data_IF_954178264873
#
_entry.id   IF_954178264873
#
_cell.length_a   1.000
_cell.length_b   1.000
_cell.length_c   1.000
_cell.angle_alpha   90.00
_cell.angle_beta   90.00
_cell.angle_gamma   90.00
#
_symmetry.space_group_name_H-M   'P 1'
#
loop_
_entity.id
_entity.type
_entity.pdbx_description
1 polymer ?
#
# COMPACT_ATOMS: atom_id res chain seq x y z
N UNK A 1 22.94 -15.21 43.33
CA UNK A 1 22.32 -16.76 43.94
C UNK A 1 22.88 -17.62 43.54
N UNK A 2 23.06 -18.86 44.20
CA UNK A 2 23.66 -20.05 43.78
C UNK A 2 24.14 -20.80 42.68
N UNK A 3 25.24 -21.33 42.52
CA UNK A 3 25.29 -22.31 40.93
C UNK A 3 24.02 -22.67 40.84
N UNK A 4 23.90 -23.74 41.53
CA UNK A 4 22.79 -24.23 41.14
C UNK A 4 21.67 -23.70 40.79
N UNK A 5 21.04 -22.41 41.42
CA UNK A 5 19.47 -21.78 41.13
C UNK A 5 19.84 -21.41 39.45
N UNK A 6 21.08 -20.71 39.30
CA UNK A 6 21.13 -20.56 37.84
C UNK A 6 21.46 -22.08 36.76
N UNK A 7 21.51 -23.28 36.84
CA UNK A 7 21.09 -23.88 36.26
C UNK A 7 19.75 -24.80 36.21
N UNK A 8 18.86 -24.46 37.60
CA UNK A 8 17.51 -24.68 37.45
C UNK A 8 16.27 -23.95 36.14
N UNK A 9 17.46 -22.45 36.31
CA UNK A 9 16.75 -21.46 35.82
C UNK A 9 17.21 -21.68 33.82
N UNK A 10 18.42 -22.00 33.78
CA UNK A 10 18.74 -22.50 32.24
C UNK A 10 17.80 -23.66 31.98
N UNK A 11 18.11 -24.50 32.44
CA UNK A 11 17.30 -26.06 32.70
C UNK A 11 15.38 -25.88 31.83
N UNK A 12 14.47 -24.53 33.09
CA UNK A 12 13.67 -24.04 32.93
C UNK A 12 13.52 -23.49 31.33
N UNK A 13 14.62 -22.38 31.32
CA UNK A 13 14.30 -21.35 30.01
C UNK A 13 14.14 -22.41 28.48
N UNK A 14 15.24 -23.84 28.75
CA UNK A 14 14.76 -24.87 27.81
C UNK A 14 13.59 -25.73 27.69
N UNK A 15 12.79 -25.49 29.03
CA UNK A 15 11.45 -26.51 28.85
C UNK A 15 10.59 -25.52 28.31
N UNK A 16 10.85 -24.10 28.78
CA UNK A 16 9.44 -23.54 28.14
C UNK A 16 9.46 -23.19 26.99
N UNK A 17 11.04 -23.13 25.91
CA UNK A 17 10.81 -22.90 24.72
C UNK A 17 9.99 -24.10 24.03
N UNK A 18 10.16 -25.10 24.44
CA UNK A 18 9.72 -26.51 23.74
C UNK A 18 7.57 -26.16 24.49
N UNK A 19 6.91 -25.56 24.75
CA UNK A 19 5.75 -25.00 25.17
C UNK A 19 4.99 -24.09 24.05
N UNK A 20 3.77 -24.25 24.13
CA UNK A 20 2.98 -23.52 23.70
C UNK A 20 2.34 -22.67 24.62
N UNK A 21 1.72 -22.61 26.20
CA UNK A 21 1.61 -22.00 27.24
C UNK A 21 2.89 -21.89 27.72
N UNK A 22 2.89 -20.99 28.67
CA UNK A 22 4.01 -20.61 29.86
C UNK A 22 3.25 -20.70 31.32
N UNK A 23 3.49 -21.90 31.63
CA UNK A 23 2.74 -22.15 33.14
C UNK A 23 3.83 -21.15 34.27
N UNK A 24 2.96 -20.12 34.91
CA UNK A 24 3.71 -19.51 36.12
C UNK A 24 4.66 -18.76 35.36
N UNK A 25 4.24 -17.68 34.43
CA UNK A 25 5.09 -16.98 33.75
C UNK A 25 5.18 -15.65 34.73
N UNK A 26 4.69 -15.42 35.43
CA UNK A 26 4.99 -13.95 36.13
C UNK A 26 5.90 -14.51 37.37
N UNK A 27 5.75 -15.49 37.72
CA UNK A 27 7.13 -16.10 38.82
C UNK A 27 7.77 -15.82 37.71
N UNK A 28 8.42 -16.80 36.58
CA UNK A 28 9.78 -16.71 36.20
C UNK A 28 9.95 -15.16 35.60
N UNK A 29 8.90 -14.29 34.88
CA UNK A 29 9.42 -13.18 34.71
C UNK A 29 9.78 -12.33 36.13
N UNK A 30 9.21 -12.70 37.14
CA UNK A 30 10.11 -12.01 38.35
C UNK A 30 11.72 -12.52 38.40
N UNK A 31 11.55 -14.08 38.34
CA UNK A 31 12.52 -14.73 38.60
C UNK A 31 14.06 -13.88 37.77
N UNK A 32 13.36 -13.68 36.63
CA UNK A 32 14.48 -13.00 35.14
C UNK A 32 14.82 -11.81 35.68
N UNK A 33 14.15 -10.52 36.34
CA UNK A 33 14.20 -9.50 36.56
C UNK A 33 15.58 -9.59 37.78
N UNK A 34 15.27 -10.16 38.68
CA UNK A 34 16.23 -10.14 39.87
C UNK A 34 17.51 -11.17 39.86
N UNK A 35 17.82 -10.91 38.79
CA UNK A 35 18.85 -11.94 38.43
C UNK A 35 20.53 -10.62 37.83
N UNK A 36 21.50 -11.18 38.92
CA UNK A 36 23.07 -10.26 38.56
C UNK A 36 23.50 -10.35 37.36
N UNK A 37 24.74 -9.55 37.01
CA UNK A 37 24.85 -9.32 35.46
C UNK A 37 25.38 -10.84 34.95
N UNK A 38 26.59 -11.46 35.53
CA UNK A 38 26.81 -12.52 35.59
C UNK A 38 26.07 -13.28 35.18
N UNK A 39 24.73 -13.53 35.94
CA UNK A 39 23.60 -14.80 35.73
C UNK A 39 23.01 -14.32 34.78
N UNK A 40 22.92 -13.13 33.68
CA UNK A 40 22.00 -12.90 33.26
C UNK A 40 22.92 -13.26 31.73
N UNK A 41 24.01 -12.92 31.77
CA UNK A 41 24.85 -13.77 30.48
C UNK A 41 25.09 -15.41 30.60
N UNK A 42 24.68 -15.42 31.62
CA UNK A 42 25.13 -17.36 31.53
C UNK A 42 23.25 -17.42 30.79
N UNK A 43 22.60 -17.08 31.11
CA UNK A 43 20.53 -17.07 30.71
C UNK A 43 21.23 -16.84 29.36
N UNK A 44 21.63 -16.04 28.85
CA UNK A 44 21.92 -15.30 27.30
C UNK A 44 22.71 -15.97 26.41
N UNK A 45 23.25 -16.91 26.43
CA UNK A 45 24.54 -17.84 25.90
C UNK A 45 23.91 -19.07 26.38
N UNK A 46 22.55 -19.27 27.40
CA UNK A 46 22.19 -20.81 26.89
C UNK A 46 20.96 -20.82 25.89
N UNK A 47 20.56 -19.32 25.75
CA UNK A 47 19.25 -19.12 24.66
C UNK A 47 20.12 -18.98 23.38
N UNK A 48 20.57 -18.88 23.18
CA UNK A 48 21.38 -18.60 21.73
C UNK A 48 21.85 -19.86 21.44
N UNK A 49 22.53 -20.64 22.48
CA UNK A 49 22.51 -22.00 21.88
C UNK A 49 20.84 -23.30 21.04
N UNK A 50 20.25 -22.52 21.57
CA UNK A 50 18.87 -23.38 21.39
C UNK A 50 18.25 -22.73 20.16
N UNK A 51 17.23 -23.74 19.18
CA UNK A 51 16.95 -23.54 18.06
C UNK A 51 15.66 -22.72 18.07
N UNK A 52 15.18 -21.96 17.19
CA UNK A 52 13.72 -21.27 17.31
C UNK A 52 13.01 -22.49 17.35
N UNK A 53 11.63 -22.25 18.13
CA UNK A 53 10.25 -22.81 18.26
C UNK A 53 9.18 -22.05 18.09
N UNK A 54 8.20 -22.41 18.88
CA UNK A 54 6.95 -21.63 18.85
C UNK A 54 6.88 -20.94 20.21
N UNK A 55 7.40 -21.62 20.92
CA UNK A 55 7.55 -21.04 22.53
C UNK A 55 8.84 -20.16 22.46
N UNK A 56 9.63 -20.07 21.89
CA UNK A 56 10.98 -18.77 21.92
C UNK A 56 10.98 -17.85 21.61
N UNK A 57 9.49 -16.93 20.48
CA UNK A 57 9.36 -16.09 20.55
C UNK A 57 8.71 -15.37 22.36
N UNK A 58 7.60 -16.14 22.93
CA UNK A 58 7.21 -15.55 24.27
C UNK A 58 8.76 -15.73 25.33
N UNK A 59 9.43 -16.70 25.43
CA UNK A 59 10.25 -16.66 25.87
C UNK A 59 11.42 -15.67 25.87
N UNK A 60 11.87 -15.28 24.69
CA UNK A 60 13.17 -14.18 23.71
C UNK A 60 11.50 -12.49 24.51
N UNK A 61 10.28 -12.43 24.79
CA UNK A 61 9.95 -11.70 24.88
C UNK A 61 10.61 -11.27 26.77
N UNK A 62 10.24 -12.29 27.30
CA UNK A 62 10.48 -12.04 28.71
C UNK A 62 11.91 -12.06 29.21
N UNK A 63 12.39 -12.69 28.16
CA UNK A 63 14.62 -12.25 28.25
C UNK A 63 14.58 -10.48 27.79
N UNK A 64 13.88 -9.97 26.87
CA UNK A 64 14.10 -8.63 26.19
C UNK A 64 13.53 -7.80 27.46
N UNK A 65 12.35 -7.73 27.85
CA UNK A 65 11.41 -7.39 29.24
C UNK A 65 12.80 -7.60 30.47
N UNK A 66 13.43 -8.27 30.72
CA UNK A 66 14.06 -8.58 31.65
C UNK A 66 15.58 -8.01 31.31
N UNK A 67 16.24 -7.03 30.01
CA UNK A 67 17.46 -6.74 29.80
C UNK A 67 18.62 -7.71 29.50
N UNK A 68 18.31 -8.55 29.44
CA UNK A 68 18.95 -10.02 29.65
C UNK A 68 19.30 -10.50 27.77
N UNK A 69 18.32 -10.37 26.37
CA UNK A 69 18.65 -10.38 25.95
C UNK A 69 17.67 -9.94 24.82
N UNK A 70 17.82 -8.96 23.95
CA UNK A 70 16.91 -8.41 22.39
C UNK A 70 16.88 -9.31 21.42
N UNK A 71 15.31 -8.76 20.36
CA UNK A 71 15.44 -9.53 19.74
C UNK A 71 16.52 -9.19 18.40
N UNK A 72 16.90 -7.91 18.44
CA UNK A 72 17.98 -7.72 17.37
C UNK A 72 19.39 -8.19 17.82
N UNK A 73 19.80 -8.63 18.95
CA UNK A 73 20.98 -9.90 19.44
C UNK A 73 20.41 -11.08 18.78
N UNK A 74 19.61 -11.32 19.35
CA UNK A 74 19.13 -12.72 18.86
C UNK A 74 19.20 -12.95 17.64
N UNK A 75 18.36 -12.05 16.61
CA UNK A 75 18.26 -12.40 15.30
C UNK A 75 19.88 -12.03 14.74
N UNK A 76 20.84 -10.89 15.15
CA UNK A 76 22.22 -10.98 14.29
C UNK A 76 23.03 -12.17 14.89
N UNK A 77 22.36 -13.18 16.35
CA UNK A 77 23.12 -14.08 16.17
C UNK A 77 23.01 -15.39 15.26
N UNK A 78 22.24 -15.37 15.03
CA UNK A 78 21.94 -16.05 13.82
C UNK A 78 23.35 -16.50 12.96
N UNK A 79 23.40 -18.10 12.18
CA UNK A 79 24.37 -18.08 11.09
C UNK A 79 23.84 -18.23 10.14
N UNK A 80 22.23 -18.15 9.61
CA UNK A 80 21.97 -17.91 8.08
C UNK A 80 20.73 -17.09 8.41
N UNK A 81 20.35 -16.45 6.73
CA UNK A 81 19.40 -15.47 6.12
C UNK A 81 18.13 -16.49 6.64
N UNK A 82 18.46 -17.91 5.92
CA UNK A 82 16.73 -18.74 5.92
C UNK A 82 16.10 -18.62 7.04
N UNK A 83 17.25 -18.73 8.35
CA UNK A 83 16.38 -18.73 9.76
C UNK A 83 15.81 -17.70 10.41
N UNK A 84 16.72 -16.47 10.10
CA UNK A 84 16.14 -15.21 10.38
C UNK A 84 14.93 -14.80 9.66
N UNK A 85 14.67 -14.68 8.42
CA UNK A 85 13.44 -14.96 7.77
C UNK A 85 12.52 -15.71 8.28
N UNK A 86 12.60 -17.35 8.21
CA UNK A 86 11.88 -17.74 9.45
C UNK A 86 11.20 -17.47 10.78
N UNK A 87 12.30 -16.49 11.34
CA UNK A 87 11.52 -16.25 12.37
C UNK A 87 10.95 -14.56 11.93
N UNK A 88 11.37 -13.86 11.03
CA UNK A 88 10.44 -12.41 10.61
C UNK A 88 9.44 -12.80 10.21
N UNK A 89 8.79 -14.41 9.51
CA UNK A 89 7.52 -14.70 9.68
C UNK A 89 6.36 -14.89 10.76
N UNK A 90 7.17 -15.55 11.84
CA UNK A 90 6.22 -16.06 12.64
C UNK A 90 6.56 -14.63 13.55
N UNK A 91 7.44 -13.47 13.68
CA UNK A 91 6.92 -12.25 14.21
C UNK A 91 6.06 -11.55 13.30
N UNK A 92 5.97 -11.47 12.18
CA UNK A 92 4.69 -10.79 11.64
C UNK A 92 3.65 -11.38 11.66
N UNK A 93 3.03 -12.61 12.07
CA UNK A 93 2.21 -13.08 12.22
C UNK A 93 1.41 -13.37 13.67
N UNK A 94 2.60 -13.02 14.77
CA UNK A 94 2.11 -13.38 15.88
C UNK A 94 2.59 -12.80 16.93
N UNK A 95 4.20 -11.77 16.81
CA UNK A 95 4.81 -11.40 17.95
C UNK A 95 5.36 -9.83 17.67
N UNK A 96 4.07 -9.22 17.50
CA UNK A 96 4.07 -7.73 17.20
C UNK A 96 5.17 -6.84 18.20
N UNK A 97 5.36 -7.05 19.46
CA UNK A 97 6.35 -6.03 20.42
C UNK A 97 7.55 -6.47 19.63
N UNK A 98 8.04 -7.88 19.23
CA UNK A 98 9.51 -8.29 19.30
C UNK A 98 9.84 -7.67 18.02
N UNK A 99 8.31 -8.03 16.66
CA UNK A 99 8.69 -7.48 15.62
C UNK A 99 8.89 -5.70 15.74
N UNK A 100 8.20 -4.68 16.50
CA UNK A 100 8.71 -3.71 16.82
C UNK A 100 9.98 -3.19 17.53
N UNK A 101 10.65 -4.31 18.18
CA UNK A 101 11.66 -3.67 18.58
C UNK A 101 12.90 -4.14 17.56
N UNK A 102 12.44 -5.04 16.49
CA UNK A 102 13.74 -5.24 15.15
C UNK A 102 13.37 -4.20 14.47
N UNK A 103 12.12 -3.40 14.04
CA UNK A 103 11.66 -2.44 13.26
C UNK A 103 12.60 -1.21 13.31
N UNK A 104 12.60 -0.98 15.00
CA UNK A 104 13.73 0.14 15.55
C UNK A 104 15.20 0.15 15.24
N UNK A 105 15.35 -0.76 15.96
CA UNK A 105 16.78 -1.45 15.82
C UNK A 105 17.20 -1.48 14.33
N UNK A 106 16.55 -2.00 13.39
CA UNK A 106 16.91 -2.01 11.58
C UNK A 106 16.89 -0.46 11.57
N UNK A 107 16.43 0.56 11.66
CA UNK A 107 16.17 1.87 11.17
C UNK A 107 17.36 3.02 12.19
N UNK A 108 18.04 2.33 12.83
CA UNK A 108 19.33 2.95 13.69
C UNK A 108 20.22 2.84 12.48
N UNK A 109 21.11 4.31 12.96
CA UNK A 109 22.39 5.16 12.33
C UNK A 109 23.86 3.85 12.50
N UNK A 110 23.91 2.40 12.26
CA UNK A 110 24.83 1.21 12.96
C UNK A 110 25.20 0.55 11.52
N UNK A 111 26.55 -0.10 11.84
CA UNK A 111 26.71 -1.20 10.75
C UNK A 111 25.30 -2.63 10.62
N UNK A 112 25.01 -3.00 12.05
CA UNK A 112 24.52 -4.04 12.33
C UNK A 112 23.34 -3.86 11.70
N UNK A 113 22.37 -2.85 11.83
CA UNK A 113 20.52 -2.54 11.35
C UNK A 113 20.89 -2.82 10.07
N UNK A 114 22.35 -2.47 8.85
CA UNK A 114 21.66 -2.82 7.49
C UNK A 114 21.80 -3.95 6.91
N UNK A 115 22.32 -5.00 7.90
CA UNK A 115 21.83 -6.52 7.82
C UNK A 115 20.21 -6.63 8.12
N UNK A 116 19.71 -6.02 9.60
CA UNK A 116 18.16 -6.27 10.04
C UNK A 116 17.29 -5.76 8.79
N UNK A 117 18.04 -4.40 8.54
CA UNK A 117 16.81 -3.48 7.48
C UNK A 117 16.87 -4.62 5.81
N UNK A 118 17.85 -5.55 5.60
CA UNK A 118 17.59 -5.73 4.84
C UNK A 118 17.08 -7.62 4.56
N UNK A 119 16.78 -7.96 6.21
CA UNK A 119 16.65 -9.18 6.64
C UNK A 119 14.46 -8.71 6.21
N UNK A 120 14.38 -7.20 7.01
CA UNK A 120 12.90 -6.67 6.54
C UNK A 120 12.63 -6.36 5.61
N UNK A 121 13.32 -5.90 4.83
CA UNK A 121 12.91 -5.65 3.49
C UNK A 121 12.32 -6.75 2.60
N UNK A 122 12.70 -8.01 2.42
CA UNK A 122 12.76 -8.86 1.82
C UNK A 122 11.52 -9.88 2.76
N UNK A 123 11.56 -10.01 4.20
CA UNK A 123 10.11 -10.35 4.90
C UNK A 123 8.92 -9.53 4.33
N UNK A 124 9.27 -8.01 4.58
CA UNK A 124 7.97 -7.55 3.93
C UNK A 124 7.49 -7.90 2.11
N UNK A 125 8.63 -8.07 1.19
CA UNK A 125 8.32 -8.36 -0.12
C UNK A 125 7.70 -9.59 -0.40
N UNK A 126 8.26 -10.60 0.42
CA UNK A 126 7.67 -11.93 0.69
C UNK A 126 6.07 -11.71 1.58
N UNK A 127 6.19 -11.15 2.49
CA UNK A 127 4.53 -10.70 2.86
C UNK A 127 3.28 -10.43 1.86
N UNK A 128 4.11 -8.97 1.45
CA UNK A 128 3.13 -8.45 0.37
C UNK A 128 3.02 -9.74 -1.14
N UNK A 129 3.57 -10.05 -1.34
CA UNK A 129 3.40 -11.38 -2.63
C UNK A 129 2.36 -12.34 -2.12
N UNK A 130 2.83 -12.81 -1.05
CA UNK A 130 1.64 -13.84 -0.29
C UNK A 130 0.65 -12.96 -0.29
N UNK A 131 -0.19 -11.70 0.09
CA UNK A 131 -0.90 -11.18 0.26
C UNK A 131 -1.89 -10.74 -1.19
N UNK A 132 -0.81 -10.65 -2.12
CA UNK A 132 -1.44 -10.52 -3.10
C UNK A 132 -2.06 -11.47 -4.04
N UNK A 133 -1.57 -12.74 -3.56
CA UNK A 133 -2.22 -14.28 -3.92
C UNK A 133 -3.36 -14.58 -2.82
N UNK A 134 -3.15 -14.60 -2.01
CA UNK A 134 -4.10 -14.61 -0.56
C UNK A 134 -4.26 -13.52 0.23
N UNK A 135 -5.25 -13.07 0.02
CA UNK A 135 -5.27 -12.17 1.12
C UNK A 135 -5.45 -12.11 2.23
N UNK A 136 -5.40 -13.42 3.10
CA UNK A 136 -5.59 -13.66 4.22
C UNK A 136 -4.72 -14.75 4.90
N UNK A 137 -3.59 -14.62 4.06
CA UNK A 137 -2.20 -15.44 4.54
C UNK A 137 -1.75 -15.31 6.08
N UNK A 138 -2.33 -14.41 6.54
CA UNK A 138 -1.61 -14.22 7.51
C UNK A 138 -2.95 -13.87 8.34
N UNK A 139 -3.30 -13.88 9.91
CA UNK A 139 -4.49 -14.09 10.56
C UNK A 139 -5.16 -12.79 10.87
N UNK A 140 -4.16 -11.23 10.89
CA UNK A 140 -4.67 -10.28 11.06
C UNK A 140 -3.26 -9.20 10.82
N UNK A 141 -3.59 -8.05 10.36
CA UNK A 141 -3.05 -7.67 9.74
C UNK A 141 -1.38 -6.83 10.90
N UNK A 142 -0.36 -7.15 10.55
CA UNK A 142 0.72 -6.70 11.54
C UNK A 142 1.04 -5.47 12.13
N UNK A 143 0.64 -4.34 10.77
CA UNK A 143 1.03 -2.76 11.25
C UNK A 143 0.14 -2.05 12.11
N UNK A 144 -1.06 -2.27 12.03
CA UNK A 144 -1.93 -1.93 13.45
C UNK A 144 -1.64 -2.12 14.78
N UNK A 145 -1.43 -3.50 14.70
CA UNK A 145 -0.60 -4.07 16.10
C UNK A 145 0.76 -3.63 16.38
N UNK A 146 1.62 -3.22 15.56
CA UNK A 146 3.05 -2.32 15.57
C UNK A 146 3.40 -0.86 16.10
N UNK A 147 2.15 -0.60 15.32
CA UNK A 147 1.83 0.77 15.65
C UNK A 147 2.49 1.98 16.67
N UNK A 148 1.60 0.71 18.13
CA UNK A 148 1.39 1.67 19.03
C UNK A 148 2.87 1.66 19.96
N UNK A 149 3.80 0.91 19.50
CA UNK A 149 5.12 0.72 20.00
C UNK A 149 6.29 1.14 18.78
N UNK A 150 5.99 1.78 17.89
CA UNK A 150 6.93 2.45 17.09
C UNK A 150 6.45 4.35 17.27
N UNK A 151 7.85 4.96 17.09
CA UNK A 151 7.70 6.03 17.33
C UNK A 151 7.57 6.58 15.59
N UNK A 152 7.22 7.35 15.33
CA UNK A 152 6.68 8.45 14.07
C UNK A 152 7.09 8.37 12.67
N UNK A 153 8.41 8.88 12.96
CA UNK A 153 9.94 8.57 11.97
C UNK A 153 9.71 6.96 11.30
N UNK A 154 10.08 6.32 12.56
CA UNK A 154 10.17 4.58 12.23
C UNK A 154 8.43 4.20 11.65
N UNK A 155 7.08 4.20 11.99
CA UNK A 155 6.22 3.79 11.29
C UNK A 155 6.45 4.41 9.54
N UNK A 156 6.04 6.01 9.70
CA UNK A 156 6.79 6.49 8.24
C UNK A 156 7.56 5.53 7.44
N UNK A 157 9.05 5.32 8.20
CA UNK A 157 10.02 4.16 7.22
C UNK A 157 9.27 3.04 6.51
N UNK A 158 8.62 2.35 7.60
CA UNK A 158 7.67 1.50 7.54
C UNK A 158 6.29 1.10 6.37
N UNK A 159 5.75 2.46 6.47
CA UNK A 159 4.82 3.07 5.42
C UNK A 159 5.82 3.23 4.02
N UNK A 160 6.48 4.24 4.45
CA UNK A 160 7.17 4.46 2.62
C UNK A 160 7.54 2.96 1.99
N UNK A 161 8.23 1.42 2.99
CA UNK A 161 8.82 0.69 2.17
C UNK A 161 7.58 0.07 1.77
N UNK A 162 6.42 -0.19 2.21
CA UNK A 162 5.35 -0.53 1.81
C UNK A 162 4.73 -0.06 0.37
N UNK A 163 4.64 1.30 0.45
CA UNK A 163 4.16 2.18 -0.62
C UNK A 163 5.35 2.13 -1.93
N UNK A 164 6.42 1.65 -1.26
CA UNK A 164 7.53 1.53 -2.50
C UNK A 164 6.75 -0.17 -2.80
N UNK A 165 7.39 -0.98 -2.40
CA UNK A 165 7.05 -2.43 -2.61
C UNK A 165 5.69 -2.47 -3.49
N UNK A 166 4.45 -1.98 -2.76
CA UNK A 166 3.27 -2.40 -3.67
C UNK A 166 3.06 -1.35 -4.92
N UNK A 167 3.96 -0.09 -4.98
CA UNK A 167 3.56 0.71 -6.18
C UNK A 167 4.58 0.68 -7.02
N UNK A 168 6.11 0.01 -6.47
CA UNK A 168 7.58 -0.01 -7.77
C UNK A 168 7.65 -1.65 -7.89
N UNK A 169 7.58 -2.31 -6.71
CA UNK A 169 8.53 -3.60 -7.09
C UNK A 169 7.07 -4.86 -7.67
N UNK A 170 5.58 -4.10 -7.90
CA UNK A 170 5.22 -5.31 -8.48
C UNK A 170 5.50 -5.88 -9.93
N UNK A 171 5.34 -7.23 -10.23
CA UNK A 171 5.99 -7.77 -11.14
C UNK A 171 5.10 -7.67 -12.73
N UNK A 172 3.85 -7.18 -12.25
CA UNK A 172 3.03 -6.59 -13.21
C UNK A 172 2.71 -4.92 -13.24
N UNK A 173 3.86 -4.33 -14.19
CA UNK A 173 3.75 -2.70 -14.63
C UNK A 173 2.49 -2.93 -15.63
N UNK A 174 1.42 -2.57 -15.50
CA UNK A 174 0.25 -2.51 -15.82
C UNK A 174 0.81 -1.03 -16.94
N UNK A 175 0.31 -0.81 -18.38
CA UNK A 175 0.90 0.44 -18.81
C UNK A 175 -0.73 1.02 -18.35
N UNK A 176 -0.15 3.01 -18.44
CA UNK A 176 -0.96 3.81 -18.38
C UNK A 176 -2.05 3.20 -19.59
N UNK A 177 -1.99 2.82 -20.79
CA UNK A 177 -2.69 2.96 -21.38
C UNK A 177 -3.75 1.58 -21.44
N UNK A 178 -3.61 0.44 -20.46
CA UNK A 178 -4.23 -0.94 -20.45
C UNK A 178 -5.30 -0.31 -19.07
N UNK A 179 -4.44 0.56 -18.09
CA UNK A 179 -4.97 0.94 -17.15
C UNK A 179 -6.99 2.13 -17.13
N UNK A 180 -6.55 2.76 -18.73
CA UNK A 180 -8.40 3.02 -18.89
C UNK A 180 -9.07 2.04 -19.68
N UNK A 181 -8.72 1.33 -20.10
CA UNK A 181 -9.54 0.71 -20.54
C UNK A 181 -10.15 -0.74 -19.65
N UNK A 182 -8.83 -0.84 -18.47
CA UNK A 182 -9.53 -2.22 -17.56
C UNK A 182 -9.77 -1.63 -16.21
N UNK A 183 -10.03 0.23 -15.93
CA UNK A 183 -10.00 0.44 -14.44
C UNK A 183 -11.66 -0.04 -14.06
N UNK A 184 -12.28 -0.52 -14.68
CA UNK A 184 -13.86 -0.77 -14.00
C UNK A 184 -13.41 -2.32 -13.37
N UNK A 185 -12.59 -3.36 -14.41
CA UNK A 185 -12.86 -5.06 -14.20
C UNK A 185 -11.51 -4.84 -12.44
N UNK A 186 -10.25 -3.67 -12.85
CA UNK A 186 -9.50 -3.90 -11.46
C UNK A 186 -10.26 -3.36 -9.99
N UNK A 187 -11.39 -2.51 -10.42
CA UNK A 187 -12.29 -1.94 -9.46
C UNK A 187 -12.67 -3.29 -8.57
N UNK A 188 -13.51 -4.15 -9.55
CA UNK A 188 -14.20 -5.02 -9.29
C UNK A 188 -13.45 -6.47 -8.53
N UNK A 189 -11.93 -6.84 -9.07
CA UNK A 189 -10.96 -7.32 -8.63
C UNK A 189 -10.78 -6.65 -7.39
N UNK A 190 -10.69 -5.87 -6.98
CA UNK A 190 -10.55 -4.73 -5.48
C UNK A 190 -11.52 -4.86 -4.72
N UNK A 191 -12.31 -4.79 -5.02
CA UNK A 191 -13.82 -5.23 -3.79
C UNK A 191 -13.62 -7.00 -3.45
N UNK A 192 -13.39 -7.68 -3.90
CA UNK A 192 -13.29 -9.03 -3.64
C UNK A 192 -11.98 -8.89 -2.38
N UNK A 193 -10.95 -7.99 -2.13
CA UNK A 193 -10.25 -8.37 -1.00
C UNK A 193 -10.97 -7.05 0.19
N UNK A 194 -11.96 -6.62 -0.53
CA UNK A 194 -12.57 -5.72 0.95
C UNK A 194 -12.60 -6.78 2.38
N UNK A 195 -12.49 -5.91 3.49
CA UNK A 195 -12.10 -6.58 4.81
C UNK A 195 -10.50 -7.65 4.89
N UNK A 196 -10.11 -7.70 3.67
CA UNK A 196 -9.33 -8.92 4.12
C UNK A 196 -8.23 -8.16 5.03
N UNK A 197 -6.44 -8.83 5.13
CA UNK A 197 -5.40 -8.16 5.95
C UNK A 197 -4.84 -7.60 4.90
N UNK A 198 -4.73 -7.83 3.45
CA UNK A 198 -4.22 -6.71 2.27
C UNK A 198 -5.07 -5.08 2.79
N UNK A 199 -6.81 -5.30 2.76
CA UNK A 199 -7.55 -4.25 2.62
C UNK A 199 -7.26 -3.34 3.69
N UNK A 200 -7.02 -4.03 5.15
CA UNK A 200 -6.41 -3.57 6.02
C UNK A 200 -4.88 -2.94 6.13
N UNK A 201 -4.09 -3.55 5.67
CA UNK A 201 -3.03 -2.80 5.57
C UNK A 201 -2.78 -1.59 4.59
N UNK A 202 -3.69 -2.02 3.02
CA UNK A 202 -3.76 -0.41 2.34
C UNK A 202 -4.41 0.57 3.00
N UNK A 203 -5.06 0.46 3.98
CA UNK A 203 -6.30 1.32 4.91
C UNK A 203 -5.10 1.95 5.74
N UNK A 204 -4.54 1.45 6.21
CA UNK A 204 -2.79 2.05 6.91
C UNK A 204 -2.24 2.50 6.22
N UNK A 205 -1.52 2.04 5.49
CA UNK A 205 -0.63 2.83 4.60
C UNK A 205 -1.19 4.34 4.17
N UNK A 206 -2.48 4.69 3.71
CA UNK A 206 -2.69 6.03 3.31
C UNK A 206 -3.44 6.75 4.80
N UNK A 207 -3.34 5.99 5.70
CA UNK A 207 -3.88 7.21 7.02
C UNK A 207 -3.16 8.56 6.97
N UNK A 208 -1.87 8.30 6.45
CA UNK A 208 -1.52 9.63 6.23
C UNK A 208 -1.51 10.41 4.74
N UNK A 209 -2.62 10.94 5.03
CA UNK A 209 -3.34 11.87 3.73
C UNK A 209 -2.57 12.19 2.58
N UNK A 210 -1.87 13.16 3.43
CA UNK A 210 -0.84 14.18 3.25
C UNK A 210 0.29 13.39 2.32
N UNK A 211 0.96 13.08 2.71
CA UNK A 211 2.09 11.86 2.62
C UNK A 211 1.97 11.04 1.46
N UNK A 212 0.56 10.64 1.36
CA UNK A 212 0.33 9.61 0.29
C UNK A 212 0.36 10.07 -1.15
N UNK A 213 -0.74 11.30 -1.21
CA UNK A 213 -0.70 12.28 -1.77
C UNK A 213 0.67 12.92 -2.45
N UNK A 214 1.78 13.24 -1.32
CA UNK A 214 2.96 13.49 -2.05
C UNK A 214 3.74 12.82 -2.46
N UNK A 215 3.91 11.22 -2.13
CA UNK A 215 4.38 10.50 -3.31
C UNK A 215 3.82 10.29 -4.12
N UNK A 216 2.69 10.03 -4.70
CA UNK A 216 1.59 10.12 -6.05
C UNK A 216 2.36 11.17 -6.54
N UNK A 217 2.27 12.30 -6.08
CA UNK A 217 3.00 13.33 -7.42
C UNK A 217 4.13 13.36 -7.62
N UNK A 218 4.82 12.61 -6.71
CA UNK A 218 6.48 12.57 -7.00
C UNK A 218 6.74 11.18 -8.08
N UNK A 219 6.09 10.10 -8.11
CA UNK A 219 5.91 9.34 -8.73
C UNK A 219 5.22 9.72 -10.25
N UNK A 220 4.24 10.44 -10.25
CA UNK A 220 4.20 11.47 -11.17
C UNK A 220 5.05 12.48 -12.13
N UNK A 221 6.34 12.55 -10.96
CA UNK A 221 7.05 13.48 -11.98
C UNK A 221 8.28 12.78 -12.30
N UNK A 222 8.60 12.06 -11.19
CA UNK A 222 9.87 11.35 -11.60
C UNK A 222 9.89 10.58 -13.07
N UNK A 223 8.15 10.34 -13.82
CA UNK A 223 8.65 9.66 -14.77
C UNK A 223 9.03 8.13 -14.63
N UNK A 224 9.17 7.51 -13.16
CA UNK A 224 9.37 6.15 -12.39
C UNK A 224 7.91 5.48 -13.00
N UNK A 225 7.77 4.37 -13.44
CA UNK A 225 7.18 3.23 -13.59
C UNK A 225 6.58 2.58 -12.24
N UNK A 226 5.28 2.82 -12.00
CA UNK A 226 4.48 2.65 -11.02
C UNK A 226 3.08 1.73 -11.44
N UNK A 227 2.89 0.89 -10.31
CA UNK A 227 1.47 0.05 -10.72
C UNK A 227 0.33 0.65 -10.41
N UNK A 228 -0.17 1.39 -11.52
CA UNK A 228 -1.35 1.92 -11.56
C UNK A 228 -2.44 1.35 -10.56
N UNK A 229 -2.61 0.04 -11.15
CA UNK A 229 -3.76 -0.63 -10.21
C UNK A 229 -3.54 -0.54 -8.64
N UNK A 230 -2.17 -0.35 -8.02
CA UNK A 230 -2.20 -0.63 -6.49
C UNK A 230 -2.66 0.62 -6.21
N UNK A 231 -2.39 2.14 -7.08
CA UNK A 231 -2.19 3.56 -7.37
C UNK A 231 -3.36 3.76 -6.98
N UNK A 232 -4.42 2.99 -7.98
CA UNK A 232 -5.92 3.79 -7.96
C UNK A 232 -6.46 2.79 -6.58
N UNK A 233 -6.02 1.62 -5.82
CA UNK A 233 -6.56 0.79 -4.94
C UNK A 233 -6.39 2.01 -3.73
N UNK A 234 -5.29 2.01 -3.61
CA UNK A 234 -4.91 3.26 -2.43
C UNK A 234 -5.71 4.54 -2.44
N UNK A 235 -5.50 4.88 -3.63
CA UNK A 235 -6.51 5.96 -3.85
C UNK A 235 -7.96 5.71 -3.93
N UNK A 236 -8.55 4.82 -3.83
CA UNK A 236 -9.81 4.30 -3.74
C UNK A 236 -10.12 4.41 -2.14
N UNK A 237 -9.14 3.76 -1.63
CA UNK A 237 -9.20 3.57 0.28
C UNK A 237 -9.23 4.87 0.90
N UNK A 238 -8.55 5.59 0.73
CA UNK A 238 -8.07 6.90 0.85
C UNK A 238 -9.14 7.81 0.95
N UNK A 239 -9.96 7.58 -0.50
CA UNK A 239 -11.30 8.28 -0.50
C UNK A 239 -12.42 8.46 0.13
N UNK A 240 -12.33 6.28 0.37
CA UNK A 240 -13.55 6.21 1.32
C UNK A 240 -13.54 6.68 2.58
N UNK A 241 -12.21 6.84 3.50
CA UNK A 241 -11.51 7.17 4.40
C UNK A 241 -12.01 8.34 5.16
N UNK A 242 -11.47 8.96 4.24
CA UNK A 242 -11.12 10.83 4.04
C UNK A 242 -12.61 11.00 5.13
N UNK A 243 -12.24 12.11 5.53
CA UNK A 243 -12.75 12.95 6.58
C UNK A 243 -13.30 14.25 5.72
N UNK A 244 -14.62 15.02 6.29
CA UNK A 244 -15.33 15.82 5.16
C UNK A 244 -14.35 17.40 5.36
N UNK A 245 -13.86 17.27 6.33
CA UNK A 245 -12.56 18.65 6.95
C UNK A 245 -11.41 18.56 5.41
N UNK A 246 -11.11 17.02 4.99
CA UNK A 246 -9.65 16.60 3.88
C UNK A 246 -10.49 16.57 2.68
N UNK A 247 -11.82 16.77 2.26
CA UNK A 247 -11.89 16.79 1.19
C UNK A 247 -11.49 17.63 0.13
N UNK A 248 -10.75 18.85 0.41
CA UNK A 248 -10.00 19.88 -0.30
C UNK A 248 -8.77 19.24 -0.62
N UNK A 249 -8.19 18.23 0.46
CA UNK A 249 -6.99 17.75 -0.58
C UNK A 249 -7.10 17.10 -2.01
N UNK A 250 -8.07 16.00 -1.85
CA UNK A 250 -7.95 15.34 -3.18
C UNK A 250 -8.44 16.47 -4.53
N UNK A 251 -9.48 17.39 -3.77
CA UNK A 251 -9.93 18.43 -4.69
C UNK A 251 -8.75 19.07 -5.85
N UNK A 252 -7.65 19.76 -4.47
CA UNK A 252 -6.44 20.58 -4.68
C UNK A 252 -5.50 19.29 -5.66
N UNK A 253 -5.55 18.27 -5.44
CA UNK A 253 -4.54 17.39 -6.44
C UNK A 253 -5.10 17.03 -7.57
N UNK A 254 -6.50 17.13 -7.90
CA UNK A 254 -6.66 16.83 -9.13
C UNK A 254 -6.75 18.38 -10.01
N UNK A 255 -6.91 19.10 -9.31
CA UNK A 255 -7.38 20.52 -9.77
C UNK A 255 -5.65 20.64 -10.37
N UNK A 256 -4.42 20.96 -9.35
CA UNK A 256 -3.27 20.77 -9.69
C UNK A 256 -2.99 20.03 -10.74
N UNK A 257 -2.97 18.51 -10.97
CA UNK A 257 -2.85 17.88 -11.97
C UNK A 257 -3.58 18.35 -13.15
N UNK A 258 -4.82 18.62 -13.20
CA UNK A 258 -5.42 19.46 -14.43
C UNK A 258 -4.48 20.37 -15.01
N UNK A 259 -4.35 21.14 -14.11
CA UNK A 259 -3.21 22.10 -14.22
C UNK A 259 -2.00 21.62 -15.07
N UNK A 260 -1.52 21.32 -14.46
CA UNK A 260 -0.28 20.40 -15.41
C UNK A 260 -0.81 19.85 -16.25
N UNK A 261 -1.61 19.21 -16.78
CA UNK A 261 -2.01 18.49 -17.93
C UNK A 261 -1.62 19.54 -18.79
N UNK A 262 -2.95 20.91 -18.94
CA UNK A 262 -3.27 22.22 -19.89
C UNK A 262 -1.83 22.78 -19.51
N UNK A 263 -0.81 22.74 -18.71
CA UNK A 263 0.73 23.78 -19.15
C UNK A 263 1.90 22.97 -19.58
N UNK A 264 1.28 21.31 -19.23
CA UNK A 264 2.32 20.72 -19.96
C UNK A 264 2.20 19.46 -21.74
N UNK A 265 0.47 19.58 -21.24
CA UNK A 265 0.23 19.11 -23.09
C UNK A 265 0.81 17.49 -22.91
N UNK A 266 0.89 16.93 -21.02
CA UNK A 266 1.31 15.56 -21.58
C UNK A 266 0.64 14.41 -21.15
N UNK A 267 0.23 13.68 -22.26
CA UNK A 267 -0.71 12.21 -22.23
C UNK A 267 -0.97 11.64 -21.10
N UNK A 268 0.21 11.58 -20.55
CA UNK A 268 0.78 10.53 -19.27
C UNK A 268 -0.15 11.33 -18.06
N UNK A 269 0.06 12.54 -17.97
CA UNK A 269 -0.62 13.29 -16.77
C UNK A 269 -2.37 13.44 -17.19
N UNK A 270 -2.73 13.61 -18.29
CA UNK A 270 -4.47 13.23 -18.70
C UNK A 270 -4.61 11.84 -18.49
N UNK A 271 -3.80 10.33 -19.01
CA UNK A 271 -4.52 9.31 -18.11
C UNK A 271 -4.44 9.32 -16.72
N UNK A 272 -3.65 9.55 -16.07
CA UNK A 272 -3.73 9.93 -14.71
C UNK A 272 -4.91 10.93 -14.18
N UNK A 273 -5.23 11.79 -14.60
CA UNK A 273 -6.36 12.74 -14.28
C UNK A 273 -7.46 12.30 -14.24
N UNK A 274 -7.63 11.54 -15.26
CA UNK A 274 -9.06 10.57 -16.06
C UNK A 274 -9.00 9.36 -14.64
N UNK A 275 -8.33 8.77 -14.80
CA UNK A 275 -7.98 7.50 -13.53
C UNK A 275 -8.43 7.95 -12.63
N UNK A 276 -8.08 8.88 -11.96
CA UNK A 276 -7.84 9.16 -10.61
C UNK A 276 -9.12 9.85 -9.82
N UNK A 277 -9.35 10.81 -11.28
CA UNK A 277 -10.71 11.40 -11.21
C UNK A 277 -12.10 10.15 -11.18
N UNK A 278 -11.91 9.26 -11.70
CA UNK A 278 -12.97 8.34 -11.89
C UNK A 278 -12.95 7.55 -10.88
N UNK A 279 -11.38 7.23 -9.86
CA UNK A 279 -11.38 6.44 -8.72
C UNK A 279 -12.12 7.24 -7.62
N UNK A 280 -11.86 8.69 -7.40
CA UNK A 280 -12.50 9.24 -6.62
C UNK A 280 -13.97 8.78 -6.40
N UNK A 281 -14.43 9.80 -7.81
CA UNK A 281 -16.04 9.65 -7.95
C UNK A 281 -16.60 8.52 -7.27
N UNK A 282 -15.78 7.15 -7.56
CA UNK A 282 -16.65 5.99 -7.55
C UNK A 282 -16.46 5.64 -5.94
N UNK A 283 -15.25 6.13 -5.29
CA UNK A 283 -15.39 5.88 -3.75
C UNK A 283 -16.01 6.82 -3.28
N UNK A 284 -16.34 8.07 -3.39
CA UNK A 284 -16.91 9.01 -2.04
C UNK A 284 -17.12 10.21 -3.22
N UNK A 285 -18.96 10.37 -3.38
CA UNK A 285 -19.10 11.32 -4.25
C UNK A 285 -19.94 12.19 -3.32
N UNK A 286 -19.10 12.42 -2.17
CA UNK A 286 -19.14 13.85 -1.36
C UNK A 286 -18.35 14.53 -1.60
N UNK A 287 -16.69 13.88 -1.96
CA UNK A 287 -15.38 14.86 -2.73
C UNK A 287 -16.21 15.34 -3.98
N UNK A 288 -16.46 14.87 -4.82
CA UNK A 288 -16.11 15.30 -6.31
C UNK A 288 -17.62 15.18 -7.21
N UNK A 289 -18.49 14.57 -6.40
CA UNK A 289 -19.67 14.47 -7.04
C UNK A 289 -19.49 13.36 -8.16
N UNK A 290 -20.84 12.80 -8.58
CA UNK A 290 -20.28 11.94 -9.47
C UNK A 290 -19.30 11.85 -10.95
N UNK A 291 -18.92 11.03 -11.30
CA UNK A 291 -17.98 11.62 -12.32
C UNK A 291 -18.44 12.55 -13.75
N UNK A 292 -19.80 12.55 -13.80
CA UNK A 292 -20.28 13.14 -15.00
C UNK A 292 -20.64 14.82 -14.21
N UNK A 293 -20.44 15.07 -13.19
CA UNK A 293 -20.47 16.46 -12.17
C UNK A 293 -19.41 16.96 -12.38
N UNK A 294 -18.37 15.83 -12.20
CA UNK A 294 -16.51 16.54 -12.11
C UNK A 294 -16.27 16.62 -13.70
N UNK A 295 -16.97 16.07 -14.33
CA UNK A 295 -16.61 16.15 -15.99
C UNK A 295 -17.03 17.63 -16.71
N UNK A 296 -17.89 17.87 -16.32
CA UNK A 296 -18.70 18.93 -16.80
C UNK A 296 -18.11 20.36 -16.22
N UNK A 297 -17.83 20.12 -14.60
CA UNK A 297 -16.87 21.15 -13.86
C UNK A 297 -15.60 21.87 -14.78
N UNK A 298 -14.93 20.17 -14.90
CA UNK A 298 -13.21 20.25 -14.88
C UNK A 298 -13.20 20.41 -16.17
N UNK A 299 -13.89 19.55 -17.13
CA UNK A 299 -13.78 19.55 -19.03
C UNK A 299 -14.67 20.30 -19.24
N UNK A 300 -15.94 20.21 -18.99
CA UNK A 300 -16.61 21.39 -19.72
C UNK A 300 -17.20 22.62 -19.60
N UNK A 301 -16.74 22.81 -18.44
CA UNK A 301 -17.05 24.48 -17.96
C UNK A 301 -15.32 24.85 -18.45
N UNK A 302 -14.42 24.02 -18.31
CA UNK A 302 -13.07 24.37 -17.81
C UNK A 302 -12.91 25.10 -16.72
N UNK A 303 -13.59 25.23 -15.81
CA UNK A 303 -13.44 26.32 -14.86
C UNK A 303 -12.03 27.41 -14.58
N UNK A 304 -11.14 26.61 -14.60
CA UNK A 304 -9.65 26.88 -14.48
C UNK A 304 -8.91 28.09 -15.56
N UNK A 305 -10.05 28.34 -16.45
CA UNK A 305 -9.78 29.39 -17.22
C UNK A 305 -8.52 29.28 -17.91
N UNK A 306 -9.12 27.93 -19.26
CA UNK A 306 -7.90 27.38 -19.89
C UNK A 306 -7.72 28.81 -21.35
N UNK A 307 -6.40 28.46 -21.85
CA UNK A 307 -6.30 29.39 -23.02
C UNK A 307 -6.86 28.73 -24.39
N UNK A 308 -7.12 29.57 -25.14
CA UNK A 308 -7.83 28.93 -26.47
C UNK A 308 -6.79 27.73 -26.89
N UNK A 309 -5.24 28.32 -26.96
CA UNK A 309 -4.26 26.52 -27.65
C UNK A 309 -4.20 25.40 -26.81
N UNK A 310 -4.66 25.81 -25.10
CA UNK A 310 -4.72 24.80 -23.86
C UNK A 310 -5.74 23.89 -24.45
N UNK A 311 -6.94 24.98 -24.60
CA UNK A 311 -8.26 24.16 -24.75
C UNK A 311 -8.58 23.34 -26.03
N UNK A 312 -7.32 23.65 -27.29
CA UNK A 312 -7.79 22.46 -28.19
C UNK A 312 -6.46 21.45 -27.95
N UNK A 313 -5.40 21.51 -27.29
CA UNK A 313 -4.88 20.14 -26.93
C UNK A 313 -4.91 19.81 -26.07
N UNK A 314 -5.85 19.97 -24.72
CA UNK A 314 -6.96 18.88 -23.96
C UNK A 314 -7.99 17.95 -24.37
N UNK A 315 -8.19 19.42 -25.89
CA UNK A 315 -9.69 18.38 -26.67
C UNK A 315 -8.94 17.08 -27.53
N UNK A 316 -7.68 17.26 -28.22
CA UNK A 316 -6.79 16.58 -29.04
C UNK A 316 -6.74 15.00 -27.94
N UNK A 317 -6.19 15.43 -26.58
CA UNK A 317 -5.55 15.01 -25.71
C UNK A 317 -6.98 14.08 -25.39
N UNK A 318 -7.72 14.36 -25.02
CA UNK A 318 -9.01 13.40 -24.90
C UNK A 318 -9.45 12.76 -26.13
N UNK A 319 -9.20 13.23 -27.26
CA UNK A 319 -9.66 12.79 -28.65
C UNK A 319 -8.65 10.93 -29.10
N UNK A 320 -6.96 11.05 -28.48
CA UNK A 320 -6.58 10.45 -28.79
C UNK A 320 -6.78 9.23 -27.61
N UNK A 321 -6.98 9.65 -26.32
CA UNK A 321 -7.64 8.69 -25.32
C UNK A 321 -8.33 7.79 -25.89
N UNK A 322 -9.64 7.85 -26.54
CA UNK A 322 -10.56 7.47 -27.13
C UNK A 322 -10.47 5.83 -27.24
N UNK A 323 -9.58 5.58 -28.43
CA UNK A 323 -9.55 3.75 -28.43
C UNK A 323 -9.14 3.25 -27.41
N UNK A 324 -8.33 3.67 -26.06
CA UNK A 324 -8.29 2.77 -25.21
C UNK A 324 -9.69 2.96 -24.27
N UNK A 325 -10.39 3.38 -24.30
CA UNK A 325 -11.34 3.63 -23.22
C UNK A 325 -12.60 2.16 -23.63
N UNK A 326 -12.84 1.45 -22.77
CA UNK A 326 -13.72 0.43 -22.79
C UNK A 326 -15.39 0.53 -22.20
N UNK A 327 -15.35 1.32 -21.33
CA UNK A 327 -16.01 1.95 -20.23
C UNK A 327 -17.40 2.36 -21.20
N UNK A 328 -18.73 1.77 -21.31
CA UNK A 328 -19.35 2.82 -21.85
C UNK A 328 -20.29 3.50 -21.42
N UNK A 329 -19.95 3.78 -19.87
CA UNK A 329 -20.68 4.85 -18.91
C UNK A 329 -19.72 5.69 -19.17
N UNK A 330 -18.65 5.76 -18.83
CA UNK A 330 -17.46 6.70 -19.31
C UNK A 330 -17.71 7.64 -20.41
N UNK A 331 -17.84 6.69 -21.58
CA UNK A 331 -18.41 6.92 -22.86
C UNK A 331 -19.54 7.88 -22.92
N UNK A 332 -20.55 7.31 -22.44
CA UNK A 332 -21.48 7.82 -22.25
C UNK A 332 -21.54 9.56 -21.59
N UNK A 333 -20.88 9.86 -20.90
CA UNK A 333 -19.98 11.26 -19.84
C UNK A 333 -19.95 12.27 -21.18
N UNK A 334 -18.69 11.67 -21.45
CA UNK A 334 -17.62 12.39 -22.88
C UNK A 334 -18.32 12.69 -23.79
N UNK A 335 -19.49 11.79 -24.39
CA UNK A 335 -20.36 12.14 -25.57
C UNK A 335 -21.30 13.14 -25.36
N UNK A 336 -22.12 12.99 -24.24
CA UNK A 336 -23.06 14.03 -24.15
C UNK A 336 -23.04 15.51 -23.07
N UNK A 337 -21.88 15.05 -22.17
CA UNK A 337 -21.92 16.93 -21.26
C UNK A 337 -21.52 17.85 -22.10
N UNK A 338 -22.11 18.94 -22.23
CA UNK A 338 -21.88 20.18 -22.85
C UNK A 338 -20.31 20.71 -22.58
N UNK A 339 -19.56 20.75 -23.57
CA UNK A 339 -18.66 21.18 -23.35
C UNK A 339 -18.37 22.77 -24.15
N UNK A 340 -18.05 23.87 -22.87
CA UNK A 340 -18.02 25.27 -23.37
C UNK A 340 -16.96 25.76 -24.51
N UNK A 341 -16.51 25.86 -25.64
CA UNK A 341 -15.86 25.88 -26.32
C UNK A 341 -15.61 27.41 -26.19
N UNK A 342 -14.06 28.05 -26.33
CA UNK A 342 -13.33 29.29 -26.89
C UNK A 342 -14.19 29.68 -28.38
N UNK A 343 -14.39 31.28 -28.64
CA UNK A 343 -14.74 30.91 -30.27
C UNK A 343 -13.73 30.75 -31.15
N UNK A 344 -14.55 30.29 -31.76
CA UNK A 344 -14.02 29.75 -33.16
C UNK A 344 -12.87 28.00 -32.69
N UNK A 345 -13.50 27.76 -31.29
CA UNK A 345 -13.17 26.13 -31.22
C UNK A 345 -14.52 25.24 -31.54
N UNK A 346 -15.65 25.48 -31.64
CA UNK A 346 -16.41 24.35 -31.71
C UNK A 346 -16.02 23.28 -32.29
N UNK A 347 -15.49 23.27 -33.62
CA UNK A 347 -15.55 22.28 -34.34
C UNK A 347 -15.12 20.95 -33.58
N UNK A 348 -14.12 21.38 -32.99
CA UNK A 348 -12.81 20.42 -32.14
C UNK A 348 -13.94 19.44 -31.22
N UNK A 349 -14.60 20.15 -30.43
CA UNK A 349 -15.74 19.67 -29.86
C UNK A 349 -16.57 18.95 -30.59
N UNK A 350 -17.08 18.90 -31.48
CA UNK A 350 -18.26 18.56 -32.37
C UNK A 350 -17.60 17.11 -33.07
N UNK A 351 -16.06 17.38 -33.54
CA UNK A 351 -15.42 16.20 -33.93
C UNK A 351 -15.15 14.93 -32.77
N UNK A 352 -14.47 15.63 -31.64
CA UNK A 352 -14.35 14.73 -30.34
C UNK A 352 -16.00 13.85 -30.20
N UNK A 353 -16.59 14.51 -29.90
CA UNK A 353 -18.56 14.20 -29.52
C UNK A 353 -18.22 13.21 -30.50
N UNK A 354 -18.47 13.18 -31.95
CA UNK A 354 -18.73 12.78 -32.89
C UNK A 354 -17.99 11.32 -33.11
N UNK A 355 -16.71 11.10 -32.70
CA UNK A 355 -15.84 10.13 -32.27
C UNK A 355 -16.42 9.12 -30.94
N UNK A 356 -16.72 9.93 -29.90
CA UNK A 356 -16.92 9.30 -29.20
C UNK A 356 -18.35 8.40 -29.37
N UNK A 357 -19.39 8.92 -29.64
CA UNK A 357 -20.56 8.31 -30.64
C UNK A 357 -20.40 7.04 -31.26
N UNK A 358 -19.26 7.53 -32.12
CA UNK A 358 -19.05 5.98 -33.33
C UNK A 358 -18.24 4.89 -32.57
N UNK A 359 -17.13 5.15 -31.42
CA UNK A 359 -16.80 4.33 -30.43
C UNK A 359 -17.17 3.39 -29.43
N UNK A 360 -18.78 4.44 -28.78
CA UNK A 360 -19.71 3.45 -28.04
C UNK A 360 -20.39 2.87 -29.80
N UNK A 361 -20.84 3.19 -30.39
CA UNK A 361 -21.58 1.99 -31.50
C UNK A 361 -20.68 0.85 -31.95
N UNK A 362 -19.58 0.91 -32.39
CA UNK A 362 -18.56 -0.21 -32.43
C UNK A 362 -18.33 -1.10 -31.07
N UNK A 363 -18.39 -0.31 -29.69
CA UNK A 363 -18.16 -1.37 -28.66
C UNK A 363 -19.53 -1.98 -28.61
N UNK A 364 -20.65 -1.79 -28.84
CA UNK A 364 -21.91 -2.29 -28.86
C UNK A 364 -22.00 -2.94 -29.39
N UNK A 365 -21.41 -3.20 -30.93
CA UNK A 365 -21.50 -4.26 -32.10
C UNK A 365 -20.70 -5.20 -31.63
N UNK A 366 -19.45 -5.25 -31.34
CA UNK A 366 -18.69 -6.21 -30.69
C UNK A 366 -19.22 -6.94 -29.64
N UNK A 367 -19.79 -6.38 -28.71
CA UNK A 367 -20.27 -7.33 -27.66
C UNK A 367 -21.37 -8.17 -28.25
N UNK A 368 -22.09 -7.51 -28.73
CA UNK A 368 -23.63 -8.29 -29.55
C UNK A 368 -23.12 -9.76 -30.29
N UNK A 369 -21.82 -9.65 -30.96
CA UNK A 369 -21.37 -10.65 -31.48
C UNK A 369 -20.48 -11.99 -30.96
N UNK A 370 -21.08 -12.47 -29.62
CA UNK A 370 -20.55 -13.16 -28.60
C UNK A 370 -21.59 -13.78 -28.58
N UNK A 371 -22.70 -14.26 -29.16
CA UNK A 371 -24.06 -15.12 -29.26
C UNK A 371 -23.94 -16.34 -30.26
N UNK A 372 -23.18 -17.64 -30.06
CA UNK A 372 -23.67 -18.76 -30.80
C UNK A 372 -23.33 -18.89 -32.03
N UNK A 373 -21.87 -19.74 -32.27
CA UNK A 373 -21.69 -21.22 -33.19
C UNK A 373 -21.40 -22.81 -32.25
N UNK A 374 -22.29 -22.60 -31.66
CA UNK A 374 -22.46 -23.94 -31.44
C UNK A 374 -22.76 -24.77 -32.93
N UNK A 375 -21.42 -25.95 -33.31
CA UNK A 375 -21.64 -26.76 -33.94
C UNK A 375 -21.27 -28.58 -33.31
#
# INVERSE_FOLDING_TARGET
MGYSTIQHLVKETKLRIGMLDLPYEAEYRGQLIHLGYNEKDIVKEAFLRQEWNVGSARVLSLLQEANILSASEYMLSLDTIELMQQIMNDLLETEHNLLAHIIRYAYQDNVQSHTLTNILKESFRSLLNDLQENPNVIPRSYLPMVQPHLLPAELKRVTDEHLQLLLVSCDTLDSLDDAIGNQAQWRDEMKTHRGSVLDCLCTELVNDKVHFIDMLKDFSKQCCPFSVKYALYLLHTMAQTVERSEDKLLKNFLKELFRTVVEMESMSDMKLLLLFAREICAANDSILGTYSAWYKQTIGEMTYSVKKHQFISTIELLTALLPLERDLELLGVHSTIAISAPAKCNDYVLNYKQLCRAHIAQLKTSDGTSIVLDD
#
